data_IF_333483662946
#
_entry.id   IF_333483662946
#
_cell.length_a   1.000
_cell.length_b   1.000
_cell.length_c   1.000
_cell.angle_alpha   90.00
_cell.angle_beta   90.00
_cell.angle_gamma   90.00
#
_symmetry.space_group_name_H-M   'P 1'
#
loop_
_entity.id
_entity.type
_entity.pdbx_description
1 polymer ?
#
# COMPACT_ATOMS: atom_id res chain seq x y z
N UNK A 1 -33.58 0.99 9.09
CA UNK A 1 -34.72 1.81 9.44
C UNK A 1 -33.33 2.11 10.46
N UNK A 2 -33.03 3.26 10.67
CA UNK A 2 -32.03 4.16 11.30
C UNK A 2 -32.90 4.76 12.63
N UNK A 3 -32.77 4.27 13.48
CA UNK A 3 -33.63 4.96 15.39
C UNK A 3 -32.30 5.96 15.80
N UNK A 4 -32.99 7.35 15.71
CA UNK A 4 -32.42 8.53 15.96
C UNK A 4 -31.61 8.61 17.33
N UNK A 5 -30.61 8.84 17.41
CA UNK A 5 -29.43 8.29 18.72
C UNK A 5 -30.14 9.84 19.51
N UNK A 6 -30.28 9.90 20.57
CA UNK A 6 -30.73 10.48 22.15
C UNK A 6 -30.27 11.96 21.55
N UNK A 7 -29.09 12.52 20.71
CA UNK A 7 -28.94 13.74 20.92
C UNK A 7 -28.89 14.43 19.05
N UNK A 8 -29.26 13.59 18.46
CA UNK A 8 -29.82 13.68 16.77
C UNK A 8 -30.92 14.22 16.18
N UNK A 9 -31.29 15.48 16.99
CA UNK A 9 -32.00 16.50 16.48
C UNK A 9 -31.56 17.90 15.56
N UNK A 10 -30.37 17.64 15.26
CA UNK A 10 -29.57 18.42 14.33
C UNK A 10 -30.22 17.58 12.53
N UNK A 11 -31.30 18.07 11.70
CA UNK A 11 -31.59 17.37 10.48
C UNK A 11 -30.20 17.91 9.67
N UNK A 12 -29.26 18.23 10.05
CA UNK A 12 -28.09 18.75 8.93
C UNK A 12 -26.89 17.93 9.11
N UNK A 13 -26.98 16.91 8.29
CA UNK A 13 -25.62 16.07 7.85
C UNK A 13 -24.43 16.76 7.59
N UNK A 14 -23.55 15.93 8.06
CA UNK A 14 -22.26 16.35 7.85
C UNK A 14 -21.71 16.46 6.22
N UNK A 15 -21.01 17.31 5.94
CA UNK A 15 -20.35 17.82 4.84
C UNK A 15 -20.01 16.53 4.10
N UNK A 16 -20.19 15.93 2.71
CA UNK A 16 -19.63 15.51 2.12
C UNK A 16 -18.46 15.25 1.70
N UNK A 17 -18.12 16.91 1.31
CA UNK A 17 -16.96 17.08 0.50
C UNK A 17 -15.90 17.25 1.68
N UNK A 18 -16.73 17.70 3.17
CA UNK A 18 -15.34 17.64 4.04
C UNK A 18 -14.93 16.15 4.42
N UNK A 19 -15.63 15.42 4.64
CA UNK A 19 -15.48 13.94 4.74
C UNK A 19 -14.51 13.09 3.81
N UNK A 20 -14.66 14.16 2.60
CA UNK A 20 -14.10 12.98 1.54
C UNK A 20 -12.35 13.37 1.54
N UNK A 21 -12.46 14.50 2.18
CA UNK A 21 -11.05 15.71 1.46
C UNK A 21 -10.11 15.07 3.25
N UNK A 22 -10.87 14.91 4.07
CA UNK A 22 -10.43 13.84 5.19
C UNK A 22 -10.04 12.32 5.17
N UNK A 23 -10.72 11.89 4.28
CA UNK A 23 -10.39 10.40 4.34
C UNK A 23 -8.90 10.43 3.32
N UNK A 24 -9.30 11.35 1.90
CA UNK A 24 -7.95 11.21 1.19
C UNK A 24 -6.79 12.17 1.73
N UNK A 25 -6.53 12.71 2.47
CA UNK A 25 -5.70 13.46 3.53
C UNK A 25 -5.21 12.29 4.46
N UNK A 26 -5.72 11.83 5.22
CA UNK A 26 -4.77 10.80 5.74
C UNK A 26 -4.36 9.68 4.81
N UNK A 27 -5.43 8.97 4.25
CA UNK A 27 -5.08 7.68 2.83
C UNK A 27 -3.59 8.04 2.21
N UNK A 28 -3.76 9.55 2.19
CA UNK A 28 -2.43 10.24 0.92
C UNK A 28 -0.77 10.17 2.44
N UNK A 29 -1.82 10.93 3.28
CA UNK A 29 -0.52 10.82 4.19
C UNK A 29 0.30 9.37 4.66
N UNK A 30 -0.69 8.17 4.93
CA UNK A 30 -0.59 7.24 5.17
C UNK A 30 0.26 6.07 4.21
N UNK A 31 -0.15 6.44 2.97
CA UNK A 31 0.38 5.59 1.28
C UNK A 31 1.79 6.35 1.28
N UNK A 32 1.91 7.92 1.11
CA UNK A 32 2.94 8.52 0.90
C UNK A 32 4.06 8.47 2.07
N UNK A 33 3.77 8.14 3.47
CA UNK A 33 5.13 7.57 4.35
C UNK A 33 5.10 6.14 4.23
N UNK A 34 4.24 5.18 3.84
CA UNK A 34 4.86 3.99 3.11
C UNK A 34 6.00 3.69 2.18
N UNK A 35 5.48 4.75 1.10
CA UNK A 35 6.34 4.37 -0.26
C UNK A 35 7.77 5.50 0.17
N UNK A 36 7.67 6.30 1.56
CA UNK A 36 9.06 7.60 1.39
C UNK A 36 9.97 6.46 2.44
N UNK A 37 9.46 5.54 3.47
CA UNK A 37 10.10 4.38 4.33
C UNK A 37 10.31 3.18 3.32
N UNK A 38 9.89 2.49 2.63
CA UNK A 38 9.98 1.83 1.54
C UNK A 38 11.43 1.88 0.75
N UNK A 39 10.86 3.08 -0.06
CA UNK A 39 12.01 3.63 -1.14
C UNK A 39 12.98 4.47 -0.59
N UNK A 40 12.85 5.31 0.81
CA UNK A 40 14.12 5.67 1.45
C UNK A 40 15.28 4.87 2.34
N UNK A 41 14.48 3.69 2.99
CA UNK A 41 14.59 3.06 4.03
C UNK A 41 15.21 1.59 3.38
N UNK A 42 14.38 0.90 3.03
CA UNK A 42 14.42 -0.40 2.47
C UNK A 42 15.15 -0.94 0.95
N UNK A 43 15.51 0.15 0.97
CA UNK A 43 16.10 0.13 -0.70
C UNK A 43 17.47 -0.14 -0.40
N UNK A 44 17.78 0.05 1.13
CA UNK A 44 18.91 -0.43 1.60
C UNK A 44 19.12 -1.49 2.59
N UNK A 45 18.20 -1.75 3.23
CA UNK A 45 17.58 -3.15 4.42
C UNK A 45 17.41 -4.18 3.07
N UNK A 46 17.23 -4.05 2.54
CA UNK A 46 16.77 -4.84 2.14
C UNK A 46 17.81 -6.21 1.31
N UNK A 47 18.69 -5.07 0.05
CA UNK A 47 19.84 -6.26 -0.19
C UNK A 47 20.89 -6.56 1.11
N UNK A 48 20.94 -6.12 2.24
CA UNK A 48 21.76 -6.14 3.13
C UNK A 48 21.22 -7.85 4.16
N UNK A 49 19.91 -7.23 3.77
CA UNK A 49 18.81 -8.81 4.73
C UNK A 49 19.32 -9.93 3.78
N UNK A 50 19.13 -9.45 2.11
CA UNK A 50 18.97 -10.71 1.26
C UNK A 50 20.61 -10.87 0.96
N UNK A 51 21.14 -10.99 0.92
CA UNK A 51 22.87 -10.51 0.66
C UNK A 51 23.26 -11.90 0.36
N UNK A 52 23.15 -13.31 0.23
CA UNK A 52 22.88 -14.35 0.17
C UNK A 52 21.64 -14.60 -1.21
N UNK A 53 20.63 -14.77 -0.66
CA UNK A 53 19.83 -14.47 -1.85
C UNK A 53 20.18 -14.03 -3.58
N UNK A 54 20.45 -12.69 -3.33
CA UNK A 54 20.77 -11.73 -4.28
C UNK A 54 22.45 -12.18 -4.93
N UNK A 55 23.18 -12.78 -4.15
CA UNK A 55 24.54 -13.32 -5.01
C UNK A 55 24.14 -14.61 -5.57
N UNK A 56 23.18 -15.39 -4.79
CA UNK A 56 22.53 -16.72 -5.82
C UNK A 56 22.21 -16.67 -6.58
N UNK A 57 21.17 -15.50 -6.79
CA UNK A 57 20.36 -14.77 -7.84
C UNK A 57 20.75 -14.49 -9.17
N UNK A 58 21.87 -13.48 -8.92
CA UNK A 58 22.88 -13.13 -9.92
C UNK A 58 23.98 -13.96 -10.77
N UNK A 59 24.35 -15.32 -9.68
CA UNK A 59 25.23 -16.12 -10.12
C UNK A 59 24.80 -16.90 -11.24
N UNK A 60 23.35 -16.93 -11.31
CA UNK A 60 22.68 -18.18 -12.18
C UNK A 60 21.92 -17.19 -13.06
N UNK A 61 21.70 -15.90 -13.13
CA UNK A 61 21.13 -14.70 -14.04
C UNK A 61 22.69 -14.92 -14.76
N UNK A 62 23.57 -14.61 -14.10
CA UNK A 62 24.66 -13.87 -15.18
C UNK A 62 25.45 -15.07 -15.78
N UNK A 63 25.47 -16.44 -15.58
CA UNK A 63 25.86 -17.59 -15.52
C UNK A 63 24.90 -18.00 -17.13
N UNK A 64 23.39 -17.55 -17.00
CA UNK A 64 22.65 -18.12 -18.39
C UNK A 64 22.59 -16.87 -19.35
N UNK A 65 23.33 -15.72 -18.71
CA UNK A 65 23.29 -14.44 -19.65
C UNK A 65 24.77 -14.50 -20.49
N UNK A 66 25.48 -15.06 -20.01
CA UNK A 66 26.70 -15.15 -20.48
C UNK A 66 26.65 -16.36 -21.43
N UNK A 67 26.33 -17.56 -21.59
CA UNK A 67 25.92 -18.48 -22.09
C UNK A 67 25.03 -18.09 -23.37
N UNK A 68 24.03 -17.38 -23.12
CA UNK A 68 23.40 -17.17 -24.33
C UNK A 68 23.58 -15.65 -25.50
N UNK A 69 24.96 -15.41 -24.33
CA UNK A 69 25.25 -13.65 -25.22
C UNK A 69 24.30 -12.92 -25.05
N UNK A 70 23.79 -12.60 -23.67
CA UNK A 70 23.14 -11.57 -23.67
C UNK A 70 22.81 -10.57 -22.54
N UNK A 71 23.42 -9.23 -23.07
CA UNK A 71 24.10 -8.16 -21.70
C UNK A 71 23.00 -7.93 -20.96
N UNK A 72 23.82 -7.74 -19.65
CA UNK A 72 22.59 -7.71 -18.30
C UNK A 72 23.55 -6.36 -17.84
N UNK A 73 22.87 -5.98 -16.61
CA UNK A 73 23.15 -4.86 -15.97
C UNK A 73 22.50 -5.13 -14.42
N UNK A 74 22.87 -4.51 -13.48
CA UNK A 74 22.21 -4.24 -11.97
C UNK A 74 20.81 -3.69 -12.10
N UNK A 75 19.89 -4.06 -11.63
CA UNK A 75 18.60 -3.75 -11.41
C UNK A 75 18.30 -3.45 -10.16
N UNK A 76 17.31 -3.39 -9.85
CA UNK A 76 16.56 -3.06 -8.35
C UNK A 76 17.14 -3.99 -7.37
N UNK A 77 17.45 -3.47 -5.89
CA UNK A 77 18.32 -3.91 -5.09
C UNK A 77 19.66 -4.66 -5.34
N UNK A 78 20.46 -4.85 -6.39
CA UNK A 78 21.30 -5.27 -7.10
C UNK A 78 20.68 -6.70 -7.52
N UNK A 79 19.62 -6.82 -7.89
CA UNK A 79 19.46 -8.15 -8.85
C UNK A 79 19.42 -7.57 -10.27
N UNK A 80 20.42 -8.38 -11.16
CA UNK A 80 20.83 -8.27 -12.72
C UNK A 80 19.53 -8.47 -13.28
N UNK A 81 19.65 -7.74 -14.48
CA UNK A 81 18.22 -7.70 -15.56
C UNK A 81 18.72 -7.61 -16.75
N UNK A 82 18.03 -7.75 -17.99
CA UNK A 82 18.81 -7.73 -19.30
C UNK A 82 19.07 -6.55 -19.65
N UNK A 83 20.17 -5.87 -20.15
CA UNK A 83 20.64 -4.40 -20.03
C UNK A 83 19.51 -3.88 -21.74
N UNK A 84 18.77 -3.71 -21.52
CA UNK A 84 17.67 -3.27 -23.02
C UNK A 84 18.22 -2.76 -23.69
N UNK A 85 19.13 -1.65 -22.84
CA UNK A 85 19.26 -0.79 -24.23
C UNK A 85 20.65 -1.55 -25.02
N UNK A 86 21.67 -2.55 -24.51
CA UNK A 86 21.99 -2.89 -24.89
C UNK A 86 21.74 -4.02 -26.16
N UNK A 87 20.88 -4.69 -25.47
CA UNK A 87 20.81 -5.66 -26.55
C UNK A 87 19.69 -5.50 -27.49
N UNK A 88 18.83 -4.45 -27.55
CA UNK A 88 18.08 -4.04 -28.31
C UNK A 88 18.83 -3.40 -29.60
N UNK A 89 19.88 -2.85 -29.42
CA UNK A 89 20.99 -2.58 -29.81
C UNK A 89 21.69 -3.67 -30.68
N UNK A 90 21.96 -4.58 -29.99
CA UNK A 90 22.89 -5.86 -30.66
C UNK A 90 21.59 -6.47 -31.99
N UNK A 91 20.37 -6.73 -31.57
CA UNK A 91 18.88 -6.64 -32.26
C UNK A 91 19.10 -6.35 -33.58
N UNK A 92 19.56 -4.83 -33.49
CA UNK A 92 18.96 -3.97 -34.42
C UNK A 92 20.76 -4.45 -35.66
N UNK A 93 21.55 -4.24 -34.97
CA UNK A 93 23.00 -4.72 -35.70
C UNK A 93 22.96 -5.98 -36.27
N UNK A 94 22.14 -6.90 -35.46
CA UNK A 94 21.69 -8.33 -36.38
C UNK A 94 20.60 -8.23 -37.63
N UNK A 95 20.30 -6.80 -37.96
CA UNK A 95 19.74 -6.97 -38.82
C UNK A 95 17.94 -7.24 -38.49
N UNK A 96 17.52 -7.04 -36.99
CA UNK A 96 16.07 -7.15 -36.85
C UNK A 96 15.28 -5.72 -37.03
N UNK A 97 14.05 -6.21 -37.83
CA UNK A 97 13.89 -4.98 -38.05
C UNK A 97 13.04 -4.16 -36.95
N UNK A 98 12.64 -3.16 -36.97
CA UNK A 98 12.73 -1.82 -36.30
C UNK A 98 11.05 -2.19 -34.42
N UNK A 99 10.70 -2.61 -35.88
CA UNK A 99 9.18 -2.68 -35.23
C UNK A 99 8.96 -4.27 -34.37
N UNK A 100 9.82 -4.64 -34.55
CA UNK A 100 10.12 -6.22 -33.67
C UNK A 100 11.34 -6.29 -32.93
N UNK A 101 12.21 -5.26 -32.64
CA UNK A 101 12.94 -5.16 -31.93
C UNK A 101 12.39 -5.53 -30.50
N UNK A 102 11.31 -4.79 -30.22
CA UNK A 102 10.61 -4.83 -28.70
C UNK A 102 10.01 -5.98 -28.34
N UNK A 103 9.13 -7.09 -29.17
CA UNK A 103 9.19 -8.27 -29.41
C UNK A 103 10.17 -9.28 -28.88
N UNK A 104 11.02 -9.16 -29.72
CA UNK A 104 11.81 -10.13 -29.99
C UNK A 104 12.57 -10.26 -28.43
N UNK A 105 12.85 -8.88 -27.87
CA UNK A 105 13.39 -8.33 -26.37
C UNK A 105 12.81 -8.85 -25.50
N UNK A 106 11.50 -8.79 -25.17
CA UNK A 106 10.47 -9.42 -24.65
C UNK A 106 10.73 -11.11 -24.58
N UNK A 107 10.30 -11.49 -25.53
CA UNK A 107 10.47 -13.20 -26.02
C UNK A 107 11.94 -13.37 -25.33
N UNK A 108 12.88 -12.73 -25.67
CA UNK A 108 14.15 -13.53 -24.76
C UNK A 108 14.13 -13.13 -23.27
N UNK A 109 13.55 -12.27 -22.78
CA UNK A 109 13.54 -12.18 -21.23
C UNK A 109 12.60 -13.08 -20.89
N UNK A 110 11.34 -13.62 -21.58
CA UNK A 110 10.69 -14.90 -21.26
C UNK A 110 11.51 -16.38 -21.42
N UNK A 111 12.40 -16.25 -22.05
CA UNK A 111 12.90 -17.65 -23.02
C UNK A 111 13.93 -17.87 -21.26
N UNK A 112 14.72 -16.80 -21.14
CA UNK A 112 15.83 -16.25 -20.03
C UNK A 112 15.13 -16.55 -18.43
N UNK A 113 13.86 -16.45 -17.84
CA UNK A 113 13.20 -16.64 -16.81
C UNK A 113 12.58 -18.14 -17.05
N UNK A 114 11.96 -18.57 -18.26
CA UNK A 114 11.75 -19.94 -18.53
C UNK A 114 13.26 -21.19 -18.12
N UNK A 115 14.35 -20.45 -18.42
CA UNK A 115 15.32 -21.54 -18.05
C UNK A 115 16.22 -20.91 -16.83
N UNK A 116 15.91 -19.57 -15.75
CA UNK A 116 16.08 -19.89 -14.40
C UNK A 116 15.15 -20.59 -13.67
N UNK A 117 13.96 -20.85 -13.98
CA UNK A 117 13.06 -21.27 -13.06
C UNK A 117 13.07 -23.25 -13.02
N UNK A 118 14.40 -23.36 -14.55
CA UNK A 118 14.95 -24.79 -14.46
C UNK A 118 15.81 -24.94 -13.44
N UNK A 119 16.51 -23.85 -13.31
CA UNK A 119 17.86 -24.18 -12.29
C UNK A 119 17.62 -24.28 -10.69
N UNK A 120 18.32 -25.49 -10.56
CA UNK A 120 17.92 -26.03 -8.80
C UNK A 120 18.13 -24.91 -7.60
N UNK A 121 17.31 -24.99 -7.17
CA UNK A 121 17.49 -23.82 -6.08
C UNK A 121 16.73 -22.96 -6.15
N UNK A 122 16.81 -22.14 -7.90
CA UNK A 122 16.32 -20.80 -8.00
C UNK A 122 15.26 -20.18 -7.66
N UNK A 123 13.89 -21.49 -7.58
CA UNK A 123 12.78 -20.92 -7.09
C UNK A 123 12.65 -20.93 -5.79
N UNK A 124 13.22 -21.58 -5.24
CA UNK A 124 13.57 -21.52 -3.75
C UNK A 124 14.25 -20.25 -3.23
N UNK A 125 15.02 -19.33 -3.79
CA UNK A 125 16.02 -19.04 -3.48
C UNK A 125 15.49 -17.46 -3.57
N UNK A 126 14.40 -17.60 -4.57
CA UNK A 126 13.52 -15.94 -5.62
C UNK A 126 12.61 -16.43 -4.61
N UNK A 127 11.91 -17.12 -3.88
CA UNK A 127 11.00 -16.93 -2.98
C UNK A 127 11.27 -16.43 -1.20
N UNK A 128 12.75 -17.16 -0.78
CA UNK A 128 13.47 -16.30 0.59
C UNK A 128 13.07 -15.07 0.05
N UNK A 129 14.15 -14.56 -0.93
CA UNK A 129 14.22 -12.77 -1.93
C UNK A 129 12.90 -12.48 -1.56
N UNK A 130 11.53 -12.74 -2.04
CA UNK A 130 10.25 -12.08 -2.23
C UNK A 130 9.77 -11.85 -0.67
N UNK A 131 10.35 -12.91 -0.10
CA UNK A 131 9.57 -12.81 1.50
C UNK A 131 10.32 -12.15 2.20
N UNK A 132 11.34 -11.64 2.52
CA UNK A 132 12.16 -10.41 2.77
C UNK A 132 11.15 -9.24 2.35
N UNK A 133 11.25 -9.02 1.22
CA UNK A 133 10.79 -8.22 0.65
C UNK A 133 9.54 -8.10 0.98
N UNK A 134 8.53 -8.33 0.78
CA UNK A 134 7.07 -8.50 1.37
C UNK A 134 7.17 -8.55 2.73
N UNK A 135 8.28 -9.22 3.90
CA UNK A 135 8.48 -8.75 5.43
C UNK A 135 8.14 -6.95 5.46
N UNK A 136 9.61 -6.42 4.83
CA UNK A 136 10.03 -4.92 4.99
C UNK A 136 8.94 -4.33 4.54
N UNK A 137 8.31 -4.30 3.42
CA UNK A 137 7.21 -3.50 2.66
C UNK A 137 6.07 -3.52 3.80
N UNK A 138 5.03 -4.10 4.64
CA UNK A 138 4.20 -5.08 5.16
C UNK A 138 4.84 -4.17 6.43
N UNK A 139 6.39 -4.32 7.23
CA UNK A 139 6.29 -3.30 8.39
C UNK A 139 6.33 -1.85 7.49
N UNK A 140 6.75 -1.40 6.88
CA UNK A 140 5.98 0.40 6.01
C UNK A 140 4.98 -0.09 6.27
N UNK A 141 3.92 -0.41 5.87
CA UNK A 141 2.64 -0.45 6.14
C UNK A 141 2.11 -0.24 7.77
N UNK A 142 3.02 -1.27 8.91
CA UNK A 142 2.52 -1.20 9.95
C UNK A 142 3.12 0.23 10.43
N UNK A 143 4.20 0.75 10.11
CA UNK A 143 4.58 1.98 11.07
C UNK A 143 4.18 3.22 10.10
N UNK A 144 3.30 3.26 9.35
CA UNK A 144 2.76 4.50 9.06
C UNK A 144 1.31 4.39 9.27
N UNK A 145 0.70 3.62 9.52
CA UNK A 145 -0.13 3.31 9.74
C UNK A 145 -0.52 3.34 11.23
N UNK A 146 0.48 3.06 11.98
CA UNK A 146 0.79 3.35 13.39
C UNK A 146 0.87 4.26 13.67
N UNK A 147 1.33 5.04 13.26
CA UNK A 147 1.95 6.65 13.61
C UNK A 147 0.69 7.24 13.64
N UNK A 148 -0.05 7.19 12.22
CA UNK A 148 -1.06 8.11 11.84
C UNK A 148 -2.90 7.79 11.58
N UNK A 149 -2.52 6.27 12.14
CA UNK A 149 -4.46 5.75 12.25
C UNK A 149 -4.51 5.45 14.23
N UNK A 150 -3.34 5.44 14.71
CA UNK A 150 -3.30 5.19 15.87
C UNK A 150 -2.53 6.13 16.97
N UNK A 151 -1.25 6.67 16.74
CA UNK A 151 -0.86 7.39 17.73
C UNK A 151 -0.82 8.71 17.58
N UNK A 152 -1.72 9.49 16.59
CA UNK A 152 -1.73 10.77 16.20
C UNK A 152 -3.17 10.92 17.83
N UNK A 153 -3.90 9.44 16.53
CA UNK A 153 -5.43 9.71 17.13
C UNK A 153 -5.49 9.56 18.73
N UNK A 154 -4.73 8.92 19.45
CA UNK A 154 -4.32 8.72 21.05
C UNK A 154 -3.47 9.88 21.69
N UNK A 155 -2.74 10.40 21.13
CA UNK A 155 -2.24 11.80 22.04
C UNK A 155 -3.22 13.25 21.70
N UNK A 156 -3.72 12.75 20.75
CA UNK A 156 -5.22 13.80 20.45
C UNK A 156 -6.36 14.11 21.68
N UNK A 157 -6.65 14.89 22.78
CA UNK A 157 -7.74 15.23 23.40
C UNK A 157 -9.10 14.43 22.79
N UNK A 158 -9.24 14.87 21.65
CA UNK A 158 -10.40 14.37 20.77
C UNK A 158 -10.18 13.23 19.78
N UNK A 159 -9.22 12.24 19.86
CA UNK A 159 -8.88 11.39 19.30
C UNK A 159 -8.94 11.12 17.32
N UNK A 160 -8.85 12.54 17.15
CA UNK A 160 -8.57 13.34 15.80
C UNK A 160 -7.61 12.71 14.57
N UNK A 161 -7.69 12.19 13.63
CA UNK A 161 -6.55 11.87 12.78
C UNK A 161 -6.35 13.70 12.33
N UNK A 162 -5.68 13.33 11.41
CA UNK A 162 -4.92 14.83 10.81
C UNK A 162 -5.96 15.54 9.70
N UNK A 163 -6.50 14.97 9.34
CA UNK A 163 -7.58 15.24 8.01
C UNK A 163 -8.41 15.84 9.35
N UNK A 164 -9.00 15.12 10.07
CA UNK A 164 -9.93 15.65 10.81
C UNK A 164 -9.32 16.75 11.51
N UNK A 165 -8.58 17.42 12.17
CA UNK A 165 -7.81 18.82 12.93
C UNK A 165 -7.41 19.72 12.05
N UNK A 166 -7.57 19.40 10.63
CA UNK A 166 -7.88 20.15 9.38
C UNK A 166 -9.30 20.85 9.65
N UNK A 167 -9.88 19.89 9.60
CA UNK A 167 -11.47 20.39 9.56
C UNK A 167 -11.93 20.32 10.70
N UNK A 168 -11.62 20.71 12.01
CA UNK A 168 -11.97 20.80 13.09
C UNK A 168 -13.67 19.73 13.52
N UNK A 169 -13.21 18.74 13.21
CA UNK A 169 -14.17 17.39 13.43
C UNK A 169 -13.74 16.40 14.20
N UNK A 170 -14.58 15.50 14.90
CA UNK A 170 -14.49 14.98 15.81
C UNK A 170 -14.82 13.15 15.02
N UNK A 171 -14.63 12.20 15.55
CA UNK A 171 -14.96 10.53 15.31
C UNK A 171 -16.20 10.62 16.66
N UNK A 172 -17.21 10.32 16.57
CA UNK A 172 -18.06 9.75 17.34
C UNK A 172 -18.55 9.04 17.28
N UNK A 173 -19.30 8.51 18.06
CA UNK A 173 -20.75 7.40 18.25
C UNK A 173 -21.38 7.83 17.78
N UNK A 174 -22.92 6.63 17.31
CA UNK A 174 -24.46 7.37 17.10
C UNK A 174 -24.55 8.35 17.94
N UNK A 175 -24.39 8.80 19.01
CA UNK A 175 -24.97 9.79 20.43
C UNK A 175 -24.07 11.02 20.39
N UNK A 176 -23.41 10.84 18.66
CA UNK A 176 -22.24 12.23 18.72
C UNK A 176 -21.49 12.33 19.97
N UNK A 177 -21.39 11.44 20.71
CA UNK A 177 -20.03 10.95 21.53
C UNK A 177 -18.69 10.74 21.12
N UNK A 178 -17.54 11.51 21.47
CA UNK A 178 -16.23 11.14 20.85
C UNK A 178 -15.89 9.41 21.77
N UNK A 179 -15.70 9.05 20.40
CA UNK A 179 -14.88 7.74 20.21
C UNK A 179 -14.11 7.65 21.33
N UNK A 180 -14.59 6.68 21.81
CA UNK A 180 -13.27 5.88 23.21
C UNK A 180 -12.06 5.41 22.62
N UNK A 181 -11.18 5.40 23.68
CA UNK A 181 -9.91 4.66 22.70
C UNK A 181 -9.87 2.85 22.34
N UNK A 182 -10.66 2.13 22.78
CA UNK A 182 -11.09 0.99 22.43
C UNK A 182 -11.42 1.19 21.19
N UNK A 183 -12.12 1.94 21.04
CA UNK A 183 -12.95 1.96 19.18
C UNK A 183 -12.16 2.53 18.28
N UNK A 184 -11.30 3.74 18.85
CA UNK A 184 -10.03 3.71 18.21
C UNK A 184 -9.02 2.88 17.83
N UNK A 185 -9.01 2.12 18.84
CA UNK A 185 -7.74 0.76 18.49
C UNK A 185 -8.57 -0.47 17.51
N UNK A 186 -10.18 -0.57 17.81
CA UNK A 186 -10.89 -1.66 16.94
C UNK A 186 -10.55 -1.08 15.31
N UNK A 187 -10.98 0.14 14.91
CA UNK A 187 -10.82 0.95 13.77
C UNK A 187 -9.54 0.90 13.25
N UNK A 188 -8.55 0.88 14.19
CA UNK A 188 -6.63 1.07 13.82
C UNK A 188 -6.52 -0.59 13.65
N UNK A 189 -6.93 -1.45 14.07
CA UNK A 189 -7.02 -2.95 13.62
C UNK A 189 -7.29 -3.03 12.85
N UNK A 190 -8.69 -3.03 11.92
CA UNK A 190 -9.52 -3.03 11.16
C UNK A 190 -8.87 -2.40 9.80
N UNK A 191 -8.58 -0.96 9.68
CA UNK A 191 -7.69 -0.49 8.45
C UNK A 191 -6.38 -1.38 8.07
N UNK A 192 -5.39 -1.56 9.23
CA UNK A 192 -4.23 -2.31 9.64
C UNK A 192 -4.31 -3.68 8.69
N UNK A 193 -5.24 -4.67 9.32
CA UNK A 193 -5.26 -5.47 8.69
C UNK A 193 -6.15 -5.94 7.81
N UNK A 194 -7.59 -5.45 7.62
CA UNK A 194 -8.70 -5.88 6.58
C UNK A 194 -7.93 -4.89 5.32
N UNK A 195 -7.98 -3.59 5.50
CA UNK A 195 -8.06 -2.31 4.19
C UNK A 195 -6.75 -2.62 3.93
N UNK A 196 -5.66 -2.68 4.03
CA UNK A 196 -4.46 -2.54 4.23
C UNK A 196 -3.80 -4.04 3.78
N UNK A 197 -3.24 -4.82 4.70
CA UNK A 197 -2.34 -5.87 4.92
C UNK A 197 -3.04 -7.20 4.05
N UNK A 198 -4.25 -7.38 4.00
CA UNK A 198 -5.03 -8.68 3.51
C UNK A 198 -5.45 -7.89 2.07
N UNK A 199 -6.29 -6.47 1.53
CA UNK A 199 -6.11 -6.52 0.48
C UNK A 199 -5.13 -6.35 -0.76
N UNK A 200 -3.84 -5.92 0.36
CA UNK A 200 -2.57 -5.86 -0.50
C UNK A 200 -1.91 -7.86 -0.79
N UNK A 201 -2.42 -8.19 0.17
CA UNK A 201 -2.25 -9.36 -0.07
C UNK A 201 -2.34 -10.51 -1.11
N UNK A 202 -3.74 -9.97 -1.02
CA UNK A 202 -4.77 -10.98 -2.18
C UNK A 202 -4.75 -10.23 -3.58
N UNK A 203 -5.25 -8.72 -3.66
CA UNK A 203 -4.80 -8.37 -4.59
C UNK A 203 -3.77 -7.09 -5.30
N UNK A 204 -3.12 -6.90 -4.32
CA UNK A 204 -1.94 -6.39 -4.31
C UNK A 204 -2.58 -4.36 -4.47
N UNK A 205 -1.77 -3.29 -4.93
CA UNK A 205 -1.71 -1.97 -5.10
C UNK A 205 -3.23 -1.91 -5.66
N UNK A 206 -3.68 -2.53 -6.63
CA UNK A 206 -5.14 -2.59 -7.59
C UNK A 206 -6.26 -2.81 -6.57
N UNK A 207 -6.02 -3.75 -5.40
CA UNK A 207 -7.36 -3.80 -3.86
C UNK A 207 -6.99 -2.66 -3.20
N UNK A 208 -5.73 -2.15 -3.07
CA UNK A 208 -6.06 -1.05 -2.54
C UNK A 208 -6.84 0.33 -2.78
N UNK A 209 -6.51 0.38 -4.27
CA UNK A 209 -7.39 1.46 -4.72
C UNK A 209 -8.99 1.11 -5.09
N UNK A 210 -8.91 0.03 -5.23
CA UNK A 210 -10.20 -0.36 -5.14
C UNK A 210 -11.26 -0.39 -3.62
N UNK A 211 -10.24 -0.49 -2.64
CA UNK A 211 -10.93 -0.40 -1.41
C UNK A 211 -11.29 0.94 -1.24
N UNK A 212 -10.56 1.90 -2.01
CA UNK A 212 -10.01 3.43 -1.55
C UNK A 212 -11.84 3.87 -2.58
N UNK A 213 -11.99 3.21 -3.98
CA UNK A 213 -13.08 3.49 -4.30
C UNK A 213 -14.17 3.84 -3.82
N UNK A 214 -14.74 2.21 -3.08
CA UNK A 214 -15.36 1.48 -2.24
C UNK A 214 -15.71 2.77 -1.56
N UNK A 215 -14.80 2.97 -0.47
CA UNK A 215 -14.86 3.88 0.66
C UNK A 215 -15.60 5.49 0.19
N UNK A 216 -15.03 5.82 -0.75
CA UNK A 216 -15.51 6.98 -1.66
C UNK A 216 -17.01 7.16 -2.17
N UNK A 217 -17.23 6.02 -2.52
CA UNK A 217 -18.66 5.62 -2.89
C UNK A 217 -19.53 5.27 -1.46
N UNK A 218 -19.11 4.46 -0.23
CA UNK A 218 -19.60 4.84 0.35
C UNK A 218 -20.28 6.05 1.71
N UNK A 219 -19.23 6.77 1.06
CA UNK A 219 -18.60 8.39 2.11
C UNK A 219 -19.85 9.36 1.66
N UNK A 220 -20.37 8.78 -0.19
CA UNK A 220 -21.18 9.61 -0.94
C UNK A 220 -22.76 9.54 -0.82
N UNK A 221 -22.91 7.90 -0.57
CA UNK A 221 -24.63 7.68 -0.72
C UNK A 221 -25.01 7.42 0.81
N UNK A 222 -23.91 7.29 1.90
CA UNK A 222 -24.31 6.69 3.22
C UNK A 222 -24.60 7.98 4.05
N UNK A 223 -26.18 7.83 4.92
CA UNK A 223 -26.34 9.14 5.43
C UNK A 223 -25.43 10.02 6.87
N UNK A 224 -24.84 9.00 7.54
CA UNK A 224 -23.44 9.18 8.12
C UNK A 224 -21.91 9.71 7.65
N UNK A 225 -21.92 9.36 6.05
CA UNK A 225 -20.58 9.47 5.74
C UNK A 225 -19.73 8.53 6.30
N UNK A 226 -20.05 7.28 6.59
CA UNK A 226 -19.29 6.58 6.61
C UNK A 226 -18.01 5.86 5.63
N UNK A 227 -17.36 5.57 6.21
CA UNK A 227 -15.99 5.28 5.51
C UNK A 227 -16.14 3.41 5.74
N UNK A 228 -15.51 2.55 5.44
CA UNK A 228 -15.70 1.22 5.22
C UNK A 228 -15.48 1.16 7.19
N UNK A 229 -14.24 1.07 7.46
CA UNK A 229 -13.59 0.71 8.73
C UNK A 229 -14.91 1.35 10.24
N UNK A 230 -15.32 2.54 9.80
CA UNK A 230 -16.17 3.60 10.68
C UNK A 230 -17.95 2.30 10.46
N UNK A 231 -17.84 2.06 9.40
CA UNK A 231 -19.59 1.01 9.99
C UNK A 231 -19.11 0.11 10.82
N UNK A 232 -17.98 -0.64 10.62
CA UNK A 232 -17.43 -1.97 11.41
C UNK A 232 -17.69 -1.27 12.99
N UNK A 233 -16.85 -0.30 12.86
CA UNK A 233 -16.71 0.18 14.34
C UNK A 233 -17.90 1.19 14.93
N UNK A 234 -18.71 1.37 14.46
CA UNK A 234 -20.61 2.12 14.71
C UNK A 234 -19.86 3.77 14.99
N UNK A 235 -19.00 4.19 14.35
CA UNK A 235 -18.36 5.86 14.17
C UNK A 235 -18.65 6.40 13.20
N UNK A 236 -19.00 7.46 13.14
CA UNK A 236 -19.09 8.85 11.99
C UNK A 236 -18.07 9.74 12.61
N UNK A 237 -17.68 10.39 11.51
CA UNK A 237 -17.13 11.95 11.23
C UNK A 237 -18.35 12.97 11.50
N UNK A 238 -17.97 13.80 12.64
CA UNK A 238 -19.21 14.78 12.93
C UNK A 238 -18.36 16.55 13.18
N UNK A 239 -18.74 17.21 13.07
CA UNK A 239 -18.51 19.10 13.96
C UNK A 239 -17.86 18.99 15.12
N UNK A 240 -16.94 19.34 15.63
CA UNK A 240 -16.83 19.29 16.35
C UNK A 240 -17.92 20.09 17.57
N UNK A 241 -18.47 21.30 17.17
CA UNK A 241 -19.56 22.03 17.56
C UNK A 241 -20.65 20.80 18.28
N UNK A 242 -20.79 20.06 17.47
CA UNK A 242 -21.90 18.70 17.84
C UNK A 242 -21.67 17.51 18.54
N UNK A 243 -20.25 17.78 18.66
CA UNK A 243 -19.95 16.27 19.52
C UNK A 243 -19.75 16.55 21.09
N UNK A 244 -19.71 15.54 22.01
CA UNK A 244 -20.18 15.66 23.28
C UNK A 244 -18.64 14.71 23.76
N UNK A 245 -18.28 14.54 24.95
CA UNK A 245 -17.28 14.33 26.07
C UNK A 245 -18.02 13.40 26.67
N UNK A 246 -17.61 12.17 27.13
CA UNK A 246 -18.52 11.63 28.26
C UNK A 246 -17.86 12.46 29.42
#
# INVERSE_FOLDING_TARGET
MDNPGLFQESNKKYSITKRMIIFLIDGILTIGTIFALFFGICQFIIPSLAHNEIYKLNSWYQEICISENVPYTEGTYGIYKVDSKKYILQLSEQGIEEDKLMDTYLQKVDELDDKLAKVDGYTETYRKFNSIYLLNFISCICVSTLIFELIIPLCNKRHKTIGMMIFKSNLVNRDNIVASNSKILLRFLFIQIIELIAVYLLINWIGILFETLITLVLISFTGNRYALHDLVTNLHVEEQSKSFTE
#
